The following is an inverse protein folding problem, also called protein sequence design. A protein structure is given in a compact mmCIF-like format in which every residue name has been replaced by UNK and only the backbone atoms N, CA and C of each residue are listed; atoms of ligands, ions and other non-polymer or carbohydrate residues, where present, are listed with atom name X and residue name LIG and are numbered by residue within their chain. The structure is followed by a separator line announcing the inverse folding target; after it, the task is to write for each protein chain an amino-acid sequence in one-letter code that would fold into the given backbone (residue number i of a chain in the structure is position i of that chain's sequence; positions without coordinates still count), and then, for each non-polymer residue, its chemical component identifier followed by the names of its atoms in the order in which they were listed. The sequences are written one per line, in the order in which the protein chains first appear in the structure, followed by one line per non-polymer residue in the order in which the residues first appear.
data_IF_877435626799
#
_entry.id   IF_877435626799
#
_cell.length_a   1.000
_cell.length_b   1.000
_cell.length_c   1.000
_cell.angle_alpha   90.00
_cell.angle_beta   90.00
_cell.angle_gamma   90.00
#
_symmetry.space_group_name_H-M   'P 1'
#
loop_
_entity.id
_entity.type
_entity.pdbx_description
1 polymer ?
#
# COMPACT_ATOMS: atom_id res chain seq x y z
N UNK A 1 32.91 17.35 29.61
CA UNK A 1 31.79 18.40 29.96
C UNK A 1 32.12 19.19 28.90
N UNK A 2 30.94 19.55 28.01
CA UNK A 2 30.68 20.54 27.35
C UNK A 2 29.64 21.41 27.43
N UNK A 3 29.73 22.36 27.56
CA UNK A 3 28.00 23.40 27.82
C UNK A 3 27.28 23.51 26.09
N UNK A 4 26.22 23.01 26.04
CA UNK A 4 25.43 23.72 24.80
C UNK A 4 24.73 25.06 25.48
N UNK A 5 24.85 25.64 24.52
CA UNK A 5 24.02 27.50 24.43
C UNK A 5 23.13 27.41 24.54
N UNK A 6 22.15 27.86 25.50
CA UNK A 6 20.71 28.34 24.87
C UNK A 6 20.64 29.42 23.64
N UNK A 7 19.76 29.50 22.89
CA UNK A 7 19.30 30.76 21.90
C UNK A 7 17.68 30.58 21.66
N UNK A 8 17.46 31.25 22.38
CA UNK A 8 15.96 31.98 22.56
C UNK A 8 15.46 33.11 21.20
N UNK A 9 14.46 32.08 20.55
CA UNK A 9 13.92 33.05 19.29
C UNK A 9 12.95 33.65 19.45
N UNK A 10 12.91 34.72 19.39
CA UNK A 10 11.08 35.85 19.61
C UNK A 10 10.67 35.86 18.07
N UNK A 11 9.40 36.27 17.88
CA UNK A 11 9.10 36.08 16.78
C UNK A 11 7.98 36.92 16.97
N UNK A 12 7.72 38.47 16.92
CA UNK A 12 6.36 39.67 17.47
C UNK A 12 5.91 39.29 15.92
N UNK A 13 4.79 39.19 15.97
CA UNK A 13 3.64 39.27 14.76
C UNK A 13 3.10 40.50 14.85
N UNK A 14 2.62 41.51 13.78
CA UNK A 14 2.13 42.48 13.69
C UNK A 14 1.11 42.41 13.17
N UNK A 15 -0.02 43.14 13.04
CA UNK A 15 -1.54 42.97 12.78
C UNK A 15 -2.02 43.89 11.55
N UNK A 16 -2.27 43.10 10.62
CA UNK A 16 -2.88 44.38 9.87
C UNK A 16 -4.56 43.38 9.48
N UNK A 17 -5.57 44.52 9.19
CA UNK A 17 -7.03 44.20 8.86
C UNK A 17 -7.71 45.12 8.69
N UNK A 18 -8.51 45.06 7.52
CA UNK A 18 -9.61 46.21 7.26
C UNK A 18 -10.89 45.62 7.04
N UNK A 19 -11.71 46.89 6.91
CA UNK A 19 -13.33 46.58 6.74
C UNK A 19 -13.87 47.61 6.21
N UNK A 20 -15.22 47.89 6.05
CA UNK A 20 -15.77 48.16 5.51
C UNK A 20 -15.54 49.90 4.33
N UNK A 21 -16.21 50.32 3.20
CA UNK A 21 -17.65 50.34 2.77
C UNK A 21 -17.90 51.14 1.71
N UNK A 22 -18.93 50.68 1.01
CA UNK A 22 -19.37 51.68 -0.12
C UNK A 22 -20.94 51.17 -0.68
N UNK A 23 -21.67 52.32 -0.47
CA UNK A 23 -23.58 52.05 -0.51
C UNK A 23 -23.58 52.86 -2.41
N UNK A 24 -24.89 53.22 -2.60
CA UNK A 24 -25.79 53.35 -2.91
C UNK A 24 -26.83 53.25 -4.37
N UNK A 25 -27.74 53.32 -4.38
CA UNK A 25 -29.60 52.71 -3.94
C UNK A 25 -30.44 52.52 -4.92
N UNK A 26 -31.41 51.97 -4.13
CA UNK A 26 -32.98 52.05 -4.56
C UNK A 26 -33.55 51.69 -6.10
N UNK A 27 -34.76 51.13 -6.21
CA UNK A 27 -35.72 50.74 -7.00
C UNK A 27 -36.35 50.90 -8.67
N UNK A 28 -37.38 51.19 -9.08
CA UNK A 28 -38.82 50.16 -8.51
C UNK A 28 -39.11 49.30 -9.60
N UNK A 29 -40.42 48.68 -9.04
CA UNK A 29 -41.84 47.77 -9.53
C UNK A 29 -41.57 47.75 -11.11
N UNK A 30 -41.67 46.34 -11.54
CA UNK A 30 -43.08 45.55 -11.73
C UNK A 30 -43.75 45.81 -13.32
N UNK A 31 -44.19 44.32 -13.67
CA UNK A 31 -45.23 43.90 -14.39
C UNK A 31 -45.20 43.76 -16.06
N UNK A 32 -46.07 43.05 -16.10
CA UNK A 32 -46.08 42.21 -17.08
C UNK A 32 -44.99 42.39 -18.88
N UNK A 33 -45.99 41.25 -19.99
CA UNK A 33 -46.07 39.96 -20.27
C UNK A 33 -46.08 39.67 -21.32
N UNK A 34 -44.99 38.83 -21.46
CA UNK A 34 -45.54 36.98 -23.04
C UNK A 34 -44.67 36.73 -23.32
N UNK A 35 -44.55 35.85 -23.68
CA UNK A 35 -44.23 34.47 -24.31
C UNK A 35 -43.30 34.62 -25.57
N UNK A 36 -42.27 33.69 -25.22
CA UNK A 36 -41.94 33.40 -26.50
C UNK A 36 -41.05 31.31 -26.42
N UNK A 37 -41.82 30.62 -26.67
CA UNK A 37 -41.37 28.99 -26.68
C UNK A 37 -39.83 28.95 -27.10
N UNK A 38 -38.69 27.96 -26.33
CA UNK A 38 -37.87 26.93 -27.18
C UNK A 38 -37.44 26.05 -25.80
N UNK A 39 -37.47 25.05 -26.58
CA UNK A 39 -36.39 24.15 -26.64
C UNK A 39 -36.25 23.32 -24.76
N UNK A 40 -36.92 22.36 -24.19
CA UNK A 40 -35.93 21.98 -22.66
C UNK A 40 -34.33 21.83 -23.15
N UNK A 41 -34.18 22.13 -21.89
CA UNK A 41 -32.56 21.17 -22.22
C UNK A 41 -32.44 20.08 -21.50
N UNK A 42 -31.56 19.33 -22.35
CA UNK A 42 -30.97 18.01 -21.69
C UNK A 42 -30.27 17.84 -20.40
N UNK A 43 -30.65 18.07 -19.49
CA UNK A 43 -29.90 17.54 -18.15
C UNK A 43 -29.38 16.45 -18.54
N UNK A 44 -28.05 16.81 -18.69
CA UNK A 44 -26.96 15.29 -19.12
C UNK A 44 -27.23 14.28 -17.52
N UNK A 45 -27.81 13.09 -18.08
CA UNK A 45 -27.90 12.08 -17.53
C UNK A 45 -26.39 11.53 -16.85
N UNK A 46 -26.43 11.73 -15.43
CA UNK A 46 -25.28 11.83 -14.67
C UNK A 46 -25.08 9.91 -14.93
N UNK A 47 -24.04 9.64 -15.98
CA UNK A 47 -23.89 7.74 -16.19
C UNK A 47 -23.61 7.25 -14.57
N UNK A 48 -24.53 6.65 -13.80
CA UNK A 48 -23.88 5.60 -12.90
C UNK A 48 -22.59 4.63 -13.58
N UNK A 49 -21.93 5.23 -13.55
CA UNK A 49 -20.77 4.39 -13.79
C UNK A 49 -21.01 2.98 -12.39
N UNK A 50 -21.56 1.88 -13.07
CA UNK A 50 -21.24 0.66 -11.48
C UNK A 50 -19.49 0.75 -11.55
N UNK A 51 -19.34 1.24 -10.11
CA UNK A 51 -17.77 1.13 -9.65
C UNK A 51 -17.63 -0.48 -9.71
N UNK A 52 -17.36 -1.21 -10.57
CA UNK A 52 -16.74 -2.71 -10.78
C UNK A 52 -15.31 -2.45 -9.38
N UNK A 53 -15.51 -3.18 -8.40
CA UNK A 53 -14.50 -2.31 -7.95
C UNK A 53 -13.45 -2.99 -7.86
N UNK A 54 -12.12 -1.91 -7.96
CA UNK A 54 -10.94 -1.85 -8.79
C UNK A 54 -10.06 -3.65 -8.16
N UNK A 55 -9.63 -4.35 -8.51
CA UNK A 55 -8.97 -6.03 -7.99
C UNK A 55 -8.01 -5.29 -7.52
N UNK A 56 -7.77 -6.58 -6.00
CA UNK A 56 -6.54 -6.49 -5.47
C UNK A 56 -7.14 -4.97 -4.26
N UNK A 57 -7.79 -4.52 -3.94
CA UNK A 57 -8.65 -3.78 -2.61
C UNK A 57 -8.86 -5.39 -1.89
N UNK A 58 -8.82 -4.52 -0.27
CA UNK A 58 -9.27 -5.29 0.82
C UNK A 58 -10.71 -6.04 0.63
N UNK A 59 -11.85 -5.65 -0.31
CA UNK A 59 -12.80 -6.30 0.14
C UNK A 59 -13.31 -7.11 -1.61
N UNK A 60 -12.40 -6.64 -1.95
CA UNK A 60 -12.42 -7.42 -3.52
C UNK A 60 -10.47 -7.63 -4.08
N UNK A 61 -10.16 -8.80 -3.08
CA UNK A 61 -8.89 -9.22 -2.81
C UNK A 61 -8.03 -9.88 -4.36
N UNK A 62 -7.03 -9.83 -4.70
CA UNK A 62 -6.72 -10.98 -5.84
C UNK A 62 -6.76 -12.23 -5.02
N UNK A 63 -7.24 -13.63 -6.03
CA UNK A 63 -7.44 -14.87 -5.76
C UNK A 63 -5.84 -15.44 -5.29
N UNK A 64 -6.12 -16.35 -4.73
CA UNK A 64 -4.44 -17.26 -4.34
C UNK A 64 -4.87 -18.26 -5.70
N UNK A 65 -2.90 -18.31 -5.92
CA UNK A 65 -2.57 -18.41 -7.23
C UNK A 65 -2.79 -17.73 -8.35
N UNK A 66 -3.48 -16.59 -8.25
CA UNK A 66 -3.65 -15.67 -9.02
C UNK A 66 -2.43 -14.22 -9.25
N UNK A 67 -2.26 -14.38 -10.28
CA UNK A 67 -1.09 -12.84 -10.72
C UNK A 67 -1.55 -11.53 -10.74
N UNK A 68 -1.65 -10.99 -9.56
CA UNK A 68 -1.84 -9.28 -10.09
C UNK A 68 -0.73 -8.58 -10.46
N UNK A 69 -0.76 -7.44 -11.50
CA UNK A 69 0.09 -6.54 -12.33
C UNK A 69 0.31 -5.33 -11.48
N UNK A 70 1.02 -5.06 -10.63
CA UNK A 70 1.08 -3.49 -10.09
C UNK A 70 1.75 -2.60 -10.77
N UNK A 71 1.38 -1.56 -10.72
CA UNK A 71 2.43 0.23 -10.72
C UNK A 71 3.26 0.19 -9.71
N UNK A 72 4.49 0.24 -9.66
CA UNK A 72 5.17 0.52 -8.80
C UNK A 72 6.23 1.29 -9.15
N UNK A 73 7.10 1.99 -8.31
CA UNK A 73 8.31 2.45 -8.72
C UNK A 73 9.85 1.91 -8.52
N UNK A 74 10.89 1.70 -9.12
CA UNK A 74 12.12 1.95 -8.42
C UNK A 74 12.77 3.16 -7.73
N UNK A 75 13.41 3.29 -6.82
CA UNK A 75 14.02 4.36 -6.36
C UNK A 75 15.25 4.02 -6.42
N UNK A 76 16.26 4.74 -6.94
CA UNK A 76 17.56 5.00 -6.48
C UNK A 76 18.66 6.17 -5.58
N UNK A 77 19.72 5.88 -5.27
CA UNK A 77 20.03 7.50 -4.40
C UNK A 77 21.43 6.92 -4.48
N UNK A 78 21.71 7.96 -5.52
CA UNK A 78 23.25 7.70 -5.44
C UNK A 78 24.21 9.18 -6.07
N UNK A 79 24.90 9.62 -5.29
CA UNK A 79 26.01 11.11 -5.36
C UNK A 79 25.08 11.70 -4.83
N UNK A 80 24.19 11.55 -4.10
CA UNK A 80 23.05 12.37 -3.00
C UNK A 80 21.75 13.18 -4.23
N UNK A 81 21.93 12.15 -5.29
CA UNK A 81 20.74 12.68 -6.57
C UNK A 81 19.78 11.21 -6.04
N UNK A 82 18.60 11.22 -5.59
CA UNK A 82 17.17 10.83 -5.88
C UNK A 82 16.87 10.52 -7.01
N UNK A 83 16.72 9.40 -7.86
CA UNK A 83 16.19 9.15 -8.78
C UNK A 83 14.81 8.03 -9.08
N UNK A 84 13.80 8.29 -9.91
CA UNK A 84 12.58 7.36 -9.82
C UNK A 84 12.02 7.20 -10.65
N UNK A 85 11.85 5.68 -11.41
CA UNK A 85 11.50 5.21 -12.18
C UNK A 85 10.79 4.56 -12.50
N UNK A 86 9.40 4.24 -13.19
CA UNK A 86 8.62 3.67 -12.92
C UNK A 86 8.85 2.17 -13.70
N UNK A 87 8.21 1.05 -12.39
CA UNK A 87 8.17 -0.36 -12.90
C UNK A 87 6.75 -0.76 -13.23
N UNK A 88 6.64 -2.03 -13.84
CA UNK A 88 5.43 -2.59 -13.56
C UNK A 88 5.92 -4.08 -13.10
N UNK A 89 5.53 -4.61 -11.53
CA UNK A 89 5.47 -6.29 -11.41
C UNK A 89 4.46 -6.90 -11.69
N UNK A 90 4.54 -7.95 -11.68
CA UNK A 90 3.61 -9.44 -11.64
C UNK A 90 3.99 -9.64 -10.46
N UNK A 91 2.80 -10.20 -9.38
CA UNK A 91 3.15 -10.90 -8.13
C UNK A 91 2.22 -12.00 -7.88
N UNK A 92 2.56 -12.92 -6.95
CA UNK A 92 1.62 -14.19 -6.89
C UNK A 92 1.91 -14.50 -5.57
N UNK A 93 0.78 -14.89 -5.33
CA UNK A 93 0.81 -16.36 -3.89
C UNK A 93 0.79 -17.59 -4.37
N UNK A 94 1.93 -17.98 -4.08
CA UNK A 94 1.69 -19.19 -4.67
C UNK A 94 1.98 -20.69 -3.57
N UNK A 95 1.76 -20.31 -2.28
CA UNK A 95 1.80 -21.66 -1.11
C UNK A 95 1.43 -20.41 0.58
N UNK A 96 0.58 -21.22 1.20
CA UNK A 96 0.81 -20.81 2.51
C UNK A 96 0.80 -22.54 3.47
N UNK A 97 1.72 -22.53 4.13
CA UNK A 97 2.29 -23.18 5.54
C UNK A 97 1.97 -22.78 6.67
N UNK A 98 0.84 -23.27 7.45
CA UNK A 98 1.02 -23.18 8.70
C UNK A 98 1.00 -23.75 10.08
N UNK A 99 0.85 -23.59 11.07
CA UNK A 99 0.85 -24.60 12.17
C UNK A 99 2.02 -25.37 12.26
N UNK A 100 2.54 -26.31 12.56
CA UNK A 100 3.09 -27.26 13.24
C UNK A 100 4.18 -27.39 11.96
N UNK A 101 3.25 -27.84 10.89
CA UNK A 101 3.77 -27.88 9.35
C UNK A 101 5.32 -26.73 8.97
N UNK A 102 4.63 -25.37 9.23
CA UNK A 102 5.61 -24.30 9.18
C UNK A 102 6.65 -24.16 9.86
N UNK A 103 6.04 -24.48 11.94
CA UNK A 103 7.10 -24.40 12.55
C UNK A 103 8.41 -25.78 12.35
N UNK A 104 8.11 -26.43 11.89
CA UNK A 104 8.98 -28.09 11.71
C UNK A 104 9.35 -27.99 10.49
N UNK A 105 9.06 -26.70 9.44
CA UNK A 105 10.10 -26.50 8.23
C UNK A 105 11.28 -25.08 9.28
N UNK A 106 10.82 -24.02 9.90
CA UNK A 106 11.51 -23.33 10.23
C UNK A 106 12.53 -23.96 11.25
N UNK A 107 12.35 -25.01 12.15
CA UNK A 107 13.17 -25.73 12.76
C UNK A 107 14.21 -26.25 11.88
N UNK A 108 14.00 -26.69 11.18
CA UNK A 108 15.17 -27.21 9.96
C UNK A 108 16.03 -26.23 9.22
N UNK A 109 15.41 -24.74 9.19
CA UNK A 109 16.46 -23.83 8.91
C UNK A 109 17.33 -23.66 9.80
N UNK A 110 16.59 -22.99 11.25
CA UNK A 110 17.37 -23.07 12.01
C UNK A 110 16.85 -23.65 13.35
N UNK A 111 17.64 -24.32 13.91
CA UNK A 111 17.41 -24.78 15.30
C UNK A 111 17.28 -24.30 16.15
N UNK A 112 17.86 -22.80 16.33
CA UNK A 112 17.21 -21.67 17.51
C UNK A 112 16.35 -20.95 17.33
N UNK A 113 15.47 -20.90 15.80
CA UNK A 113 13.83 -20.92 15.54
C UNK A 113 12.99 -21.22 17.11
N UNK A 114 12.35 -19.83 17.55
CA UNK A 114 11.14 -20.05 19.01
C UNK A 114 9.80 -20.96 18.48
N UNK A 115 9.51 -21.41 19.03
CA UNK A 115 7.69 -22.13 19.16
C UNK A 115 7.10 -21.09 19.03
N UNK A 116 5.90 -20.80 18.15
CA UNK A 116 4.85 -19.92 18.32
C UNK A 116 4.36 -19.69 19.72
N UNK A 117 4.07 -18.48 20.01
CA UNK A 117 3.74 -18.09 21.47
C UNK A 117 2.44 -18.62 21.80
N UNK A 118 1.65 -18.69 23.06
CA UNK A 118 0.13 -18.91 23.32
C UNK A 118 -0.51 -18.39 22.43
N UNK A 119 -1.95 -19.22 21.47
CA UNK A 119 -2.82 -18.88 21.13
C UNK A 119 -2.31 -18.04 19.87
N UNK A 120 -0.73 -17.78 19.20
CA UNK A 120 -0.50 -17.59 18.11
C UNK A 120 0.19 -18.94 17.00
N UNK A 121 0.14 -19.19 15.67
CA UNK A 121 1.21 -19.84 14.86
C UNK A 121 2.03 -18.99 13.92
N UNK A 122 2.53 -20.07 13.48
CA UNK A 122 3.68 -19.95 12.75
C UNK A 122 2.69 -19.82 11.27
N UNK A 123 3.31 -18.73 10.18
CA UNK A 123 2.69 -18.82 8.67
C UNK A 123 3.92 -18.38 7.93
N UNK A 124 4.34 -19.46 7.21
CA UNK A 124 5.38 -19.48 5.75
C UNK A 124 4.22 -19.25 4.75
N UNK A 125 4.25 -18.20 4.08
CA UNK A 125 3.78 -17.35 2.42
C UNK A 125 4.91 -17.48 1.90
N UNK A 126 4.93 -18.65 0.35
CA UNK A 126 5.46 -18.42 -0.76
C UNK A 126 5.01 -16.87 -1.58
N UNK A 127 5.73 -16.23 -1.87
CA UNK A 127 5.72 -14.94 -3.01
C UNK A 127 6.69 -15.46 -4.09
N UNK A 128 5.60 -15.07 -5.20
CA UNK A 128 6.70 -14.96 -6.45
C UNK A 128 6.56 -13.39 -7.31
N UNK A 129 7.39 -12.89 -7.61
CA UNK A 129 7.96 -11.15 -7.94
C UNK A 129 8.41 -11.80 -9.44
N UNK A 130 7.61 -10.44 -10.33
CA UNK A 130 8.51 -10.49 -11.52
C UNK A 130 8.52 -9.17 -11.95
N UNK A 131 9.82 -8.21 -12.61
CA UNK A 131 9.75 -7.12 -13.14
C UNK A 131 9.44 -6.99 -15.09
N UNK A 132 8.06 -7.00 -14.96
CA UNK A 132 7.45 -7.11 -16.20
C UNK A 132 7.91 -6.12 -17.44
N UNK A 133 8.07 -4.68 -16.60
CA UNK A 133 8.71 -3.47 -17.37
C UNK A 133 9.11 -2.43 -16.35
N UNK A 134 10.17 -1.63 -16.69
CA UNK A 134 10.86 -0.25 -15.65
C UNK A 134 11.58 0.58 -17.06
N UNK A 135 11.12 1.92 -16.16
CA UNK A 135 11.93 2.94 -17.53
C UNK A 135 13.46 2.71 -17.15
N UNK A 136 14.24 1.88 -16.61
CA UNK A 136 15.79 1.68 -16.56
C UNK A 136 15.80 0.52 -16.64
N UNK A 137 17.14 -0.21 -17.15
CA UNK A 137 17.96 -1.04 -16.84
C UNK A 137 18.89 -1.54 -15.86
N UNK A 138 19.40 -0.37 -15.16
CA UNK A 138 20.49 -0.44 -14.97
C UNK A 138 20.32 -0.18 -13.45
N UNK A 139 19.35 -0.46 -12.82
CA UNK A 139 18.68 -0.53 -11.50
C UNK A 139 17.90 -1.63 -11.21
N UNK A 140 17.63 -2.38 -10.08
CA UNK A 140 17.26 -3.14 -9.53
C UNK A 140 15.34 -2.58 -8.72
N UNK A 141 14.81 -3.70 -8.73
CA UNK A 141 13.38 -3.65 -8.40
C UNK A 141 13.89 -4.41 -6.80
N UNK A 142 13.50 -3.76 -5.53
CA UNK A 142 13.53 -4.78 -4.25
C UNK A 142 12.44 -4.97 -3.83
N UNK A 143 12.41 -6.43 -3.95
CA UNK A 143 11.13 -7.42 -3.41
C UNK A 143 11.54 -8.21 -2.23
N UNK A 144 11.22 -7.13 -1.09
CA UNK A 144 12.01 -7.79 0.28
C UNK A 144 10.39 -8.39 0.97
N UNK A 145 10.70 -8.93 2.03
CA UNK A 145 9.14 -9.58 2.88
C UNK A 145 9.21 -8.69 3.83
N UNK A 146 9.44 -7.17 4.37
CA UNK A 146 8.96 -6.08 5.01
C UNK A 146 8.02 -5.62 4.40
N UNK A 147 8.15 -5.54 2.66
CA UNK A 147 7.03 -4.56 2.21
C UNK A 147 5.50 -5.72 2.28
N UNK A 148 5.60 -6.72 2.88
CA UNK A 148 4.15 -7.74 3.15
C UNK A 148 3.79 -7.95 4.39
N UNK A 149 2.41 -7.46 4.75
CA UNK A 149 1.83 -7.68 5.76
C UNK A 149 0.64 -8.92 6.25
N UNK A 150 0.47 -9.77 6.98
CA UNK A 150 -0.69 -10.17 7.19
C UNK A 150 -1.57 -9.41 7.66
N UNK A 151 -2.68 -9.79 7.50
CA UNK A 151 -4.03 -9.28 7.98
C UNK A 151 -4.79 -10.18 8.34
N UNK A 152 -5.58 -10.15 9.22
CA UNK A 152 -6.98 -10.62 9.99
C UNK A 152 -7.66 -10.35 8.99
N UNK A 153 -8.78 -10.86 8.94
CA UNK A 153 -10.07 -10.67 8.66
C UNK A 153 -11.76 -9.84 9.29
N UNK A 154 -10.98 -9.75 10.41
CA UNK A 154 -11.70 -8.41 10.90
C UNK A 154 -10.90 -6.72 10.60
N UNK A 155 -9.90 -7.03 10.20
CA UNK A 155 -9.04 -5.86 9.73
C UNK A 155 -7.59 -5.49 10.72
N UNK A 156 -7.54 -6.03 11.74
CA UNK A 156 -5.76 -6.12 12.43
C UNK A 156 -4.64 -6.30 11.45
N UNK A 157 -3.71 -5.80 11.82
CA UNK A 157 -2.25 -6.28 10.85
C UNK A 157 -1.63 -6.79 11.93
N UNK A 158 -1.27 -7.93 11.64
CA UNK A 158 -0.59 -8.93 12.97
C UNK A 158 0.71 -8.34 12.83
N UNK A 159 0.90 -8.22 14.04
CA UNK A 159 2.86 -7.82 14.85
C UNK A 159 3.38 -8.99 14.32
N UNK A 160 5.05 -8.88 13.70
CA UNK A 160 6.20 -9.38 14.42
C UNK A 160 6.96 -9.26 15.45
N UNK A 161 5.90 -9.68 16.40
CA UNK A 161 6.35 -9.82 17.67
C UNK A 161 7.89 -10.81 18.37
N UNK A 162 7.96 -11.51 17.20
CA UNK A 162 8.56 -12.42 17.21
C UNK A 162 9.09 -12.92 15.94
N UNK A 163 10.37 -13.12 15.19
CA UNK A 163 11.10 -13.43 14.13
C UNK A 163 11.64 -14.94 14.02
N UNK A 164 11.78 -15.43 12.68
CA UNK A 164 12.22 -16.58 12.61
C UNK A 164 13.28 -16.57 11.38
N UNK A 165 14.30 -17.18 11.31
CA UNK A 165 15.10 -17.26 10.18
C UNK A 165 14.47 -18.27 9.10
N UNK A 166 13.76 -17.89 7.77
CA UNK A 166 13.13 -18.53 6.88
C UNK A 166 14.12 -19.11 5.69
N UNK A 167 13.67 -20.02 5.59
CA UNK A 167 14.49 -20.34 4.33
C UNK A 167 14.13 -19.87 2.84
N UNK A 168 15.04 -19.76 2.25
CA UNK A 168 14.69 -18.88 1.20
C UNK A 168 14.15 -17.38 1.41
N UNK A 169 14.08 -16.70 1.90
CA UNK A 169 13.81 -15.55 2.72
C UNK A 169 13.47 -14.93 1.51
N UNK A 170 11.95 -14.01 1.17
CA UNK A 170 12.26 -12.85 0.29
C UNK A 170 12.66 -12.15 0.51
N UNK A 171 14.27 -11.96 -0.18
CA UNK A 171 15.08 -10.97 -0.80
C UNK A 171 15.23 -10.86 -2.03
N UNK A 172 14.70 -10.43 -2.47
CA UNK A 172 15.09 -10.28 -4.38
C UNK A 172 15.64 -8.83 -4.29
N UNK A 173 16.09 -9.36 -5.62
CA UNK A 173 16.89 -8.12 -6.50
C UNK A 173 16.78 -8.17 -8.02
N UNK A 174 15.30 -7.62 -8.33
CA UNK A 174 15.03 -8.08 -10.12
C UNK A 174 15.07 -6.70 -11.05
N UNK A 175 16.74 -6.97 -11.69
CA UNK A 175 16.43 -5.87 -12.63
C UNK A 175 15.11 -6.21 -13.83
N UNK A 176 14.69 -5.46 -15.18
CA UNK A 176 13.74 -5.66 -16.13
C UNK A 176 14.00 -7.26 -16.58
N UNK A 177 12.65 -7.54 -16.49
CA UNK A 177 12.48 -9.12 -17.14
C UNK A 177 12.93 -10.12 -15.90
N UNK A 178 13.22 -9.45 -15.12
CA UNK A 178 14.01 -10.88 -14.53
C UNK A 178 12.67 -11.05 -13.28
N UNK A 179 12.80 -12.33 -12.80
CA UNK A 179 11.91 -13.22 -11.74
C UNK A 179 12.46 -13.58 -10.79
N UNK A 180 11.74 -13.89 -9.45
CA UNK A 180 12.41 -14.10 -8.41
C UNK A 180 10.92 -14.81 -6.98
N UNK A 181 11.55 -15.59 -5.93
CA UNK A 181 10.75 -16.27 -5.36
C UNK A 181 11.61 -16.62 -4.22
N UNK A 182 9.99 -16.10 -2.75
CA UNK A 182 10.91 -16.28 -1.95
C UNK A 182 9.48 -16.28 -0.27
N UNK A 183 9.92 -16.93 1.17
CA UNK A 183 8.98 -16.85 1.88
C UNK A 183 8.94 -15.80 2.95
N UNK A 184 7.76 -15.35 3.20
CA UNK A 184 8.10 -14.51 4.42
C UNK A 184 7.44 -15.58 5.97
N UNK A 185 8.13 -15.62 6.83
CA UNK A 185 7.17 -15.71 8.30
C UNK A 185 6.81 -14.92 9.04
N UNK A 186 5.39 -14.77 9.28
CA UNK A 186 5.04 -14.06 10.53
C UNK A 186 4.02 -15.01 11.07
N UNK A 187 3.56 -14.86 12.66
CA UNK A 187 2.72 -15.19 13.43
C UNK A 187 1.46 -14.38 13.07
N UNK A 188 0.55 -15.43 13.28
CA UNK A 188 -0.94 -15.25 13.02
C UNK A 188 -1.98 -15.90 14.45
N UNK A 189 -2.98 -15.39 14.68
CA UNK A 189 -3.73 -15.91 15.48
C UNK A 189 -4.07 -17.54 15.36
N UNK A 190 -3.76 -18.27 16.13
CA UNK A 190 -4.37 -20.03 15.35
C UNK A 190 -5.35 -20.08 15.17
N UNK A 191 -5.64 -20.87 13.66
CA UNK A 191 -6.93 -21.10 13.19
C UNK A 191 -7.33 -19.73 12.56
N UNK A 192 -7.08 -18.70 12.81
CA UNK A 192 -7.40 -17.37 12.24
C UNK A 192 -7.26 -16.95 10.65
N UNK A 193 -8.12 -16.37 9.93
CA UNK A 193 -7.93 -16.60 8.42
C UNK A 193 -7.95 -14.97 7.98
N UNK A 194 -7.05 -15.14 6.79
CA UNK A 194 -6.07 -13.79 6.79
C UNK A 194 -5.84 -13.57 5.28
N UNK A 195 -5.62 -12.56 4.74
CA UNK A 195 -5.23 -11.28 3.69
C UNK A 195 -3.78 -10.81 3.68
N UNK A 196 -3.04 -11.11 2.55
CA UNK A 196 -1.65 -10.87 2.59
C UNK A 196 -1.92 -9.76 1.92
N UNK A 197 -1.49 -8.35 2.95
CA UNK A 197 -1.21 -6.92 2.31
C UNK A 197 0.20 -6.71 1.22
N UNK A 198 0.35 -6.62 0.46
CA UNK A 198 1.39 -5.96 -0.17
C UNK A 198 1.18 -4.53 -0.31
N UNK A 199 2.43 -3.97 -0.05
CA UNK A 199 2.57 -2.13 0.07
C UNK A 199 3.49 -1.95 -0.84
N UNK A 200 3.58 -1.01 -1.90
CA UNK A 200 4.27 -0.58 -3.13
C UNK A 200 5.54 0.26 -2.32
N UNK A 201 6.44 0.71 -3.12
CA UNK A 201 7.24 1.55 -2.59
C UNK A 201 6.40 3.57 -2.67
N UNK A 202 5.43 3.09 -3.45
CA UNK A 202 4.52 4.52 -2.95
C UNK A 202 3.56 4.31 -1.76
N UNK A 203 3.39 3.36 -1.09
CA UNK A 203 2.61 3.45 -0.13
C UNK A 203 0.93 2.92 -0.78
N UNK A 204 1.00 2.46 -2.17
CA UNK A 204 -0.21 2.04 -2.09
C UNK A 204 -0.25 0.24 -2.08
N UNK A 205 -1.55 -0.21 -1.76
CA UNK A 205 -1.62 -1.59 -1.29
C UNK A 205 -2.66 -2.30 -2.00
N UNK A 206 -2.12 -3.68 -2.00
CA UNK A 206 -2.70 -4.68 -2.95
C UNK A 206 -2.99 -6.03 -2.23
N UNK A 207 -4.40 -6.23 -1.58
CA UNK A 207 -4.44 -7.66 -0.90
C UNK A 207 -4.86 -8.91 -2.07
N UNK A 208 -4.50 -10.27 -1.34
CA UNK A 208 -4.36 -11.15 -1.86
C UNK A 208 -5.34 -12.16 -0.75
N UNK A 209 -5.80 -13.29 -1.49
CA UNK A 209 -6.12 -14.29 -0.28
C UNK A 209 -5.22 -15.54 -0.37
N UNK A 210 -5.42 -15.97 1.31
CA UNK A 210 -4.63 -17.08 1.94
C UNK A 210 -5.33 -18.34 0.94
N UNK A 211 -6.25 -18.62 0.43
CA UNK A 211 -6.81 -19.48 -0.29
C UNK A 211 -7.81 -19.31 -1.57
#
# INVERSE_FOLDING_TARGET
MYKKLLLTLACSSLIFGLAACGSNEQKDNGVQTKEKEQAPQETPKEKESKTESAKGNRTNPIKFNETAAVNDVIFNSKDSKFEKFKAKVELSILEVIRGDQAFGILKKENQFNEAAPEGKEWVLVKIKGKVTDAETQDHEYDLFGSSFKLVSNDGHVYNNDQYAVTPNELQQKLYKGAEGEGYISQLVNTGDDFKIQYETHESKKVFFNSK
#
